data_IF_262321103576
#
_entry.id   IF_262321103576
#
_cell.length_a   1.000
_cell.length_b   1.000
_cell.length_c   1.000
_cell.angle_alpha   90.00
_cell.angle_beta   90.00
_cell.angle_gamma   90.00
#
_symmetry.space_group_name_H-M   'P 1'
#
loop_
_entity.id
_entity.type
_entity.pdbx_description
1 polymer ?
#
# COMPACT_ATOMS: atom_id res chain seq x y z
N UNK A 1 13.90 -3.48 -6.01
CA UNK A 1 13.31 -2.04 -6.34
C UNK A 1 12.48 -1.75 -4.87
N UNK A 2 12.71 -0.67 -4.13
CA UNK A 2 12.24 -0.15 -3.11
C UNK A 2 11.61 0.94 -3.04
N UNK A 3 9.99 0.94 -2.33
CA UNK A 3 9.11 1.76 -2.95
C UNK A 3 8.70 1.95 -1.27
N UNK A 4 8.58 3.56 -1.02
CA UNK A 4 7.99 4.32 0.13
C UNK A 4 6.37 4.45 -0.15
N UNK A 5 6.25 3.67 1.17
CA UNK A 5 4.62 4.37 1.31
C UNK A 5 4.28 4.91 2.63
N UNK A 6 3.24 6.11 2.29
CA UNK A 6 2.95 6.85 3.53
C UNK A 6 1.73 6.74 3.89
N UNK A 7 0.86 6.36 4.98
CA UNK A 7 -0.93 6.50 5.26
C UNK A 7 -0.23 7.53 5.88
N UNK A 8 -1.44 8.73 5.39
CA UNK A 8 -2.48 9.69 6.24
C UNK A 8 -3.55 9.82 6.61
N UNK A 9 -4.31 9.91 7.84
CA UNK A 9 -5.86 10.33 7.80
C UNK A 9 -6.04 11.41 8.83
N UNK A 10 -6.58 12.21 8.71
CA UNK A 10 -7.18 13.53 8.20
C UNK A 10 -5.88 14.39 8.31
N UNK A 11 -4.82 14.22 7.01
CA UNK A 11 -4.19 14.83 6.90
C UNK A 11 -2.94 14.27 7.66
N UNK A 12 -3.14 14.07 8.71
CA UNK A 12 -1.85 13.67 9.78
C UNK A 12 -1.28 12.65 9.15
N UNK A 13 0.22 12.43 9.25
CA UNK A 13 0.99 11.12 8.85
C UNK A 13 0.93 10.51 10.13
N UNK A 14 0.31 8.82 9.83
CA UNK A 14 0.44 8.33 10.52
C UNK A 14 0.73 6.76 11.00
N UNK A 15 1.53 6.41 9.40
CA UNK A 15 2.48 5.43 9.04
C UNK A 15 3.41 5.82 7.95
N UNK A 16 4.23 5.33 7.60
CA UNK A 16 5.64 5.44 7.16
C UNK A 16 5.88 3.55 6.90
N UNK A 17 6.29 3.36 5.74
CA UNK A 17 7.08 1.73 5.56
C UNK A 17 7.51 1.76 4.20
N UNK A 18 8.36 0.83 3.97
CA UNK A 18 9.24 0.32 3.07
C UNK A 18 8.69 -0.84 2.30
N UNK A 19 7.89 -0.90 0.90
CA UNK A 19 7.30 -2.37 0.26
C UNK A 19 8.96 -2.31 -0.62
N UNK A 20 9.55 -3.95 -0.69
CA UNK A 20 10.57 -3.93 -0.91
C UNK A 20 9.96 -4.98 -2.34
N UNK A 21 10.23 -4.80 -3.68
CA UNK A 21 10.03 -5.87 -4.64
C UNK A 21 10.83 -6.30 -5.17
N UNK A 22 11.33 -7.82 -4.92
CA UNK A 22 12.36 -8.67 -5.49
C UNK A 22 12.86 -8.40 -7.08
N UNK A 23 14.10 -7.90 -7.50
CA UNK A 23 14.55 -7.84 -8.46
C UNK A 23 13.86 -8.71 -9.65
N UNK A 24 14.57 -10.27 -9.24
CA UNK A 24 14.16 -11.05 -9.79
C UNK A 24 12.41 -11.42 -10.92
N UNK A 25 11.73 -10.27 -9.86
CA UNK A 25 10.36 -11.11 -10.47
C UNK A 25 10.35 -9.94 -12.23
N UNK A 26 10.98 -8.34 -11.84
CA UNK A 26 11.00 -7.48 -12.53
C UNK A 26 11.50 -7.34 -14.17
N UNK A 27 12.51 -8.18 -14.67
CA UNK A 27 13.43 -8.45 -15.67
C UNK A 27 12.97 -8.48 -17.11
N UNK A 28 11.85 -9.27 -16.43
CA UNK A 28 10.73 -9.55 -17.79
C UNK A 28 9.74 -8.67 -17.93
N UNK A 29 9.12 -7.72 -17.02
CA UNK A 29 7.93 -7.16 -16.76
C UNK A 29 8.35 -5.61 -18.06
N UNK A 30 7.28 -5.21 -18.61
CA UNK A 30 7.25 -4.60 -19.22
C UNK A 30 6.98 -3.08 -18.15
N UNK A 31 6.84 -1.35 -18.11
CA UNK A 31 7.01 -0.80 -17.42
C UNK A 31 5.66 -0.54 -16.81
N UNK A 32 4.44 -0.88 -17.59
CA UNK A 32 2.77 -1.09 -17.43
C UNK A 32 2.57 -2.17 -16.35
N UNK A 33 3.18 -3.72 -16.54
CA UNK A 33 3.23 -4.32 -15.73
C UNK A 33 3.84 -4.14 -14.12
N UNK A 34 4.74 -3.54 -14.23
CA UNK A 34 5.54 -2.97 -12.73
C UNK A 34 4.44 -2.38 -12.51
N UNK A 35 4.19 -1.10 -12.80
CA UNK A 35 3.20 -0.32 -11.99
C UNK A 35 1.96 -0.70 -11.39
N UNK A 36 1.60 -2.26 -12.56
CA UNK A 36 0.14 -2.72 -11.79
C UNK A 36 0.78 -3.40 -10.90
N UNK A 37 1.65 -4.07 -10.79
CA UNK A 37 2.39 -4.85 -9.99
C UNK A 37 2.43 -3.90 -8.05
N UNK A 38 3.41 -2.92 -8.25
CA UNK A 38 2.92 -1.92 -7.37
C UNK A 38 1.99 -1.64 -7.16
N UNK A 39 0.76 -1.38 -7.80
CA UNK A 39 -0.37 -0.73 -7.23
C UNK A 39 -0.98 -1.97 -6.65
N UNK A 40 -0.91 -3.23 -6.99
CA UNK A 40 -0.93 -4.29 -6.34
C UNK A 40 -0.51 -4.41 -4.76
N UNK A 41 0.06 -4.46 -4.73
CA UNK A 41 0.94 -4.70 -3.75
C UNK A 41 0.95 -3.32 -2.56
N UNK A 42 1.07 -2.45 -2.96
CA UNK A 42 0.33 -1.22 -2.11
C UNK A 42 -0.74 -1.57 -1.57
N UNK A 43 -1.76 -1.42 -2.33
CA UNK A 43 -3.31 -1.86 -2.23
C UNK A 43 -3.18 -3.32 -0.81
N UNK A 44 -2.19 -4.75 -1.38
CA UNK A 44 -2.21 -5.44 -0.21
C UNK A 44 -1.35 -4.99 1.25
N UNK A 45 -1.10 -3.99 0.80
CA UNK A 45 -0.23 -3.30 2.23
C UNK A 45 -1.33 -2.78 2.81
N UNK A 46 -2.02 -1.66 2.53
CA UNK A 46 -2.70 -0.66 3.03
C UNK A 46 -4.39 -1.85 3.57
N UNK A 47 -4.70 -3.04 2.98
CA UNK A 47 -6.12 -3.72 3.12
C UNK A 47 -5.49 -4.39 4.99
N UNK A 48 -4.37 -4.46 4.81
CA UNK A 48 -3.38 -5.46 6.29
C UNK A 48 -3.53 -4.20 7.58
N UNK A 49 -3.19 -2.94 7.30
CA UNK A 49 -3.01 -1.74 7.62
C UNK A 49 -4.10 -0.97 8.29
N UNK A 50 -5.41 -1.08 7.44
CA UNK A 50 -6.22 -0.44 7.80
C UNK A 50 -7.73 -1.38 8.04
N UNK A 51 -7.98 -0.89 9.62
CA UNK A 51 -9.19 -1.81 9.88
C UNK A 51 -10.18 -0.68 10.58
N UNK A 52 -11.19 -0.57 9.66
CA UNK A 52 -11.89 0.69 10.25
C UNK A 52 -13.36 -0.18 10.73
N UNK A 53 -13.90 0.33 12.11
CA UNK A 53 -14.75 -0.35 13.22
C UNK A 53 -16.05 0.93 13.33
N UNK A 54 -16.89 0.61 13.18
CA UNK A 54 -18.01 1.36 13.58
C UNK A 54 -19.26 1.13 14.37
N UNK A 55 -19.48 1.90 15.48
CA UNK A 55 -21.01 1.37 15.78
C UNK A 55 -22.11 2.47 16.47
N UNK A 56 -23.32 2.47 16.31
CA UNK A 56 -24.43 3.63 16.39
C UNK A 56 -24.13 3.50 17.83
N UNK A 57 -23.89 5.38 18.15
CA UNK A 57 -24.23 5.70 19.67
C UNK A 57 -25.13 5.66 19.94
N UNK A 58 -26.50 6.17 19.34
CA UNK A 58 -28.33 6.92 19.91
C UNK A 58 -28.90 6.57 18.32
N UNK A 59 -29.95 6.42 18.38
CA UNK A 59 -31.12 6.62 17.36
C UNK A 59 -31.72 7.58 17.19
#
# INVERSE_FOLDING_TARGET
MRIGVQLAVAGDQVKQDVIEIAEHKLGEMTDEEIESAIEMKIRAWVDRMIQVEWEVIEE
#
